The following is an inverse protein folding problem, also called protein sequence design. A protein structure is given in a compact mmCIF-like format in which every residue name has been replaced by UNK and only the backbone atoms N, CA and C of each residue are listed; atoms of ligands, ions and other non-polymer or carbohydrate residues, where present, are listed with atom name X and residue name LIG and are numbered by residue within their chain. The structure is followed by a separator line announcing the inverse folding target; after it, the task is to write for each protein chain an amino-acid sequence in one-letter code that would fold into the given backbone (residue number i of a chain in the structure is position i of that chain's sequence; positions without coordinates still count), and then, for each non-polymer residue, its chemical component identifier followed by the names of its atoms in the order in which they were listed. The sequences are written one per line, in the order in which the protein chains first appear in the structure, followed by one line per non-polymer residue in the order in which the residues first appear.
data_IF_594813266026
#
_entry.id   IF_594813266026
#
_cell.length_a   1.000
_cell.length_b   1.000
_cell.length_c   1.000
_cell.angle_alpha   90.00
_cell.angle_beta   90.00
_cell.angle_gamma   90.00
#
_symmetry.space_group_name_H-M   'P 1'
#
loop_
_entity.id
_entity.type
_entity.pdbx_description
1 polymer ?
#
# COMPACT_ATOMS: atom_id res chain seq x y z
N UNK A 1 6.00 -13.03 12.88
CA UNK A 1 4.72 -13.20 12.49
C UNK A 1 4.71 -11.53 12.52
N UNK A 2 4.75 -10.61 11.65
CA UNK A 2 4.28 -9.10 11.33
C UNK A 2 2.43 -9.20 11.98
N UNK A 3 2.19 -9.03 12.93
CA UNK A 3 1.05 -8.49 13.24
C UNK A 3 0.84 -6.55 13.26
N UNK A 4 -0.51 -5.90 12.53
CA UNK A 4 -0.91 -4.48 12.53
C UNK A 4 -1.87 -4.39 13.71
N UNK A 5 -2.41 -3.44 13.51
CA UNK A 5 -3.71 -3.10 14.39
C UNK A 5 -4.68 -2.54 13.28
N UNK A 6 -5.62 -3.13 13.83
CA UNK A 6 -6.96 -2.74 12.44
C UNK A 6 -7.25 -0.80 12.97
N UNK A 7 -7.27 -0.23 12.04
CA UNK A 7 -7.50 1.32 12.18
C UNK A 7 -8.65 1.63 12.34
N UNK A 8 -10.02 0.75 12.17
CA UNK A 8 -11.41 0.89 12.91
C UNK A 8 -11.64 0.15 13.84
N UNK A 9 -11.30 -1.06 14.35
CA UNK A 9 -11.71 -1.79 15.15
C UNK A 9 -10.44 -1.71 16.53
N UNK A 10 -9.29 -1.46 16.40
CA UNK A 10 -7.70 -1.04 16.97
C UNK A 10 -7.59 -2.56 17.48
N UNK A 11 -8.51 -3.95 16.69
CA UNK A 11 -7.57 -5.23 17.01
C UNK A 11 -6.62 -5.28 16.90
N UNK A 12 -5.71 -6.47 16.91
CA UNK A 12 -4.25 -7.25 16.28
C UNK A 12 -4.96 -7.99 15.46
N UNK A 13 -4.41 -7.70 14.54
CA UNK A 13 -4.69 -8.65 12.90
C UNK A 13 -3.49 -9.09 12.47
N UNK A 14 -2.93 -10.18 11.58
CA UNK A 14 -1.95 -10.30 10.44
C UNK A 14 -1.88 -9.61 9.95
N UNK A 15 -0.34 -8.95 10.05
CA UNK A 15 0.13 -8.37 8.82
C UNK A 15 -0.20 -8.22 7.53
N UNK A 16 -0.67 -9.37 6.90
CA UNK A 16 -0.70 -9.93 5.43
C UNK A 16 -2.88 -10.15 5.59
N UNK A 17 -3.05 -9.98 6.22
CA UNK A 17 -4.57 -9.48 6.41
C UNK A 17 -4.95 -8.82 5.27
N UNK A 18 -5.96 -9.08 4.20
CA UNK A 18 -6.34 -8.19 3.25
C UNK A 18 -7.71 -7.49 3.79
N UNK A 19 -8.28 -8.24 4.74
CA UNK A 19 -9.37 -7.85 5.58
C UNK A 19 -9.44 -8.17 7.22
N UNK A 20 -10.46 -7.24 7.69
CA UNK A 20 -10.15 -7.62 8.94
C UNK A 20 -11.34 -8.18 9.31
N UNK A 21 -10.87 -9.88 9.75
CA UNK A 21 -12.14 -10.60 9.90
C UNK A 21 -13.11 -10.37 11.66
N UNK A 22 -12.60 -9.00 11.95
CA UNK A 22 -13.78 -8.71 13.76
C UNK A 22 -14.67 -7.68 12.81
N UNK A 23 -14.02 -6.59 12.24
CA UNK A 23 -15.06 -5.70 11.73
C UNK A 23 -15.29 -5.30 10.13
N UNK A 24 -14.46 -6.06 9.38
CA UNK A 24 -14.93 -5.96 7.58
C UNK A 24 -14.02 -4.89 7.11
N UNK A 25 -13.16 -4.42 7.92
CA UNK A 25 -12.50 -3.45 7.26
C UNK A 25 -11.68 -3.86 6.39
N UNK A 26 -11.68 -3.27 4.62
CA UNK A 26 -10.66 -3.94 3.86
C UNK A 26 -9.29 -2.99 4.37
N UNK A 27 -8.53 -3.70 3.70
CA UNK A 27 -7.14 -2.86 3.80
C UNK A 27 -6.61 -2.86 2.54
N UNK A 28 -6.31 -1.09 2.76
CA UNK A 28 -5.37 -0.60 1.02
C UNK A 28 -4.78 -1.61 0.85
N UNK A 29 -4.04 -2.38 -0.51
CA UNK A 29 -3.52 -3.01 -1.37
C UNK A 29 -3.27 -2.04 -2.38
N UNK A 30 -1.87 -1.82 -2.58
CA UNK A 30 -0.89 -1.16 -3.24
C UNK A 30 -1.31 -1.76 -4.68
N UNK A 31 -1.33 -1.58 -5.69
CA UNK A 31 -1.20 -2.49 -6.85
C UNK A 31 -0.02 -2.44 -7.24
N UNK A 32 1.13 -3.45 -7.95
CA UNK A 32 2.04 -3.45 -8.62
C UNK A 32 2.49 -2.00 -9.65
N UNK A 33 1.02 -1.82 -10.56
CA UNK A 33 1.24 -0.80 -11.50
C UNK A 33 1.90 0.48 -10.96
N UNK A 34 1.11 0.92 -9.54
CA UNK A 34 0.91 1.99 -9.15
C UNK A 34 2.45 2.35 -8.77
N UNK A 35 3.52 1.58 -8.38
CA UNK A 35 4.90 1.26 -8.15
C UNK A 35 5.39 1.18 -8.70
N UNK A 36 4.89 1.01 -10.26
CA UNK A 36 5.68 1.34 -11.25
C UNK A 36 5.98 2.85 -11.90
N UNK A 37 4.61 2.88 -12.25
CA UNK A 37 3.79 4.41 -12.78
C UNK A 37 4.82 5.32 -11.72
N UNK A 38 4.92 5.35 -10.33
CA UNK A 38 5.62 6.60 -9.76
C UNK A 38 7.18 6.39 -10.37
N UNK A 39 7.57 5.15 -10.51
CA UNK A 39 8.97 5.46 -11.14
C UNK A 39 9.54 5.54 -12.68
N UNK A 40 8.29 5.72 -13.41
CA UNK A 40 8.37 6.40 -15.00
C UNK A 40 7.82 7.82 -14.58
N UNK A 41 6.94 8.42 -13.57
CA UNK A 41 7.54 9.49 -13.89
C UNK A 41 8.06 10.13 -13.30
N UNK A 42 9.20 9.81 -11.80
CA UNK A 42 10.44 10.36 -12.16
C UNK A 42 11.61 10.34 -12.75
N UNK A 43 11.37 9.04 -13.60
CA UNK A 43 12.48 9.14 -14.67
C UNK A 43 12.08 9.98 -15.91
N UNK A 44 11.05 10.09 -16.24
CA UNK A 44 10.60 11.26 -17.32
C UNK A 44 10.78 12.43 -16.99
N UNK A 45 10.86 13.09 -15.31
CA UNK A 45 11.01 14.39 -15.07
C UNK A 45 12.21 14.08 -15.29
N UNK A 46 13.06 13.68 -14.63
CA UNK A 46 14.96 13.45 -14.74
C UNK A 46 15.42 13.44 -16.20
N UNK A 47 14.49 12.88 -16.75
CA UNK A 47 15.06 12.79 -18.41
C UNK A 47 14.58 14.13 -19.22
N UNK A 48 13.55 15.32 -19.05
CA UNK A 48 13.08 16.78 -18.97
C UNK A 48 14.71 17.52 -18.79
N UNK A 49 15.05 16.97 -17.18
CA UNK A 49 15.80 18.05 -16.25
C UNK A 49 17.13 17.94 -16.89
N UNK A 50 17.70 17.11 -17.81
CA UNK A 50 18.71 16.38 -18.30
C UNK A 50 18.59 16.97 -19.78
N UNK A 51 17.82 16.70 -20.53
CA UNK A 51 17.78 16.97 -22.16
C UNK A 51 17.54 18.77 -22.05
#
# INVERSE_FOLDING_TARGET
MSQKECPACAVQVDGDAEVCPICGYEFPSQPLYLQIMVWIMILLLFFWLIL
#
